data_IF_767358030100
#
_entry.id   IF_767358030100
#
_cell.length_a   1.000
_cell.length_b   1.000
_cell.length_c   1.000
_cell.angle_alpha   90.00
_cell.angle_beta   90.00
_cell.angle_gamma   90.00
#
_symmetry.space_group_name_H-M   'P 1'
#
loop_
_entity.id
_entity.type
_entity.pdbx_description
1 polymer ?
#
# COMPACT_ATOMS: atom_id res chain seq x y z
N UNK A 1 18.28 -24.53 -25.65
CA UNK A 1 18.37 -24.19 -24.64
C UNK A 1 17.57 -23.02 -24.46
N UNK A 2 16.12 -23.47 -23.98
CA UNK A 2 15.01 -22.52 -23.85
C UNK A 2 15.48 -21.78 -22.13
N UNK A 3 15.55 -20.08 -22.29
CA UNK A 3 15.40 -19.70 -21.17
C UNK A 3 14.09 -19.52 -20.47
N UNK A 4 13.79 -19.68 -19.16
CA UNK A 4 12.49 -19.76 -18.79
C UNK A 4 12.30 -18.32 -18.58
N UNK A 5 10.77 -18.34 -19.50
CA UNK A 5 9.93 -16.59 -19.33
C UNK A 5 9.95 -16.75 -17.65
N UNK A 6 10.85 -15.63 -16.66
CA UNK A 6 10.29 -15.56 -15.83
C UNK A 6 9.25 -14.58 -16.02
N UNK A 7 8.05 -15.63 -15.02
CA UNK A 7 6.82 -14.46 -14.88
C UNK A 7 6.57 -13.56 -13.88
N UNK A 8 6.52 -12.73 -14.74
CA UNK A 8 6.87 -11.05 -14.18
C UNK A 8 5.11 -11.15 -12.77
N UNK A 9 5.78 -10.42 -12.10
CA UNK A 9 4.70 -9.81 -10.46
C UNK A 9 3.04 -9.80 -11.23
N UNK A 10 2.19 -10.24 -10.34
CA UNK A 10 0.88 -10.68 -11.06
C UNK A 10 0.43 -8.89 -10.51
N UNK A 11 0.50 -8.00 -11.21
CA UNK A 11 -0.14 -6.75 -10.92
C UNK A 11 0.11 -6.30 -11.97
N UNK A 12 0.59 -6.66 -13.48
CA UNK A 12 -0.04 -5.62 -14.38
C UNK A 12 -1.18 -6.16 -15.10
N UNK A 13 -2.28 -5.60 -14.52
CA UNK A 13 -3.65 -6.02 -15.18
C UNK A 13 -3.70 -5.71 -16.64
N UNK A 14 -3.20 -6.83 -17.31
CA UNK A 14 -4.07 -7.16 -18.79
C UNK A 14 -5.30 -6.74 -18.78
N UNK A 15 -5.45 -5.48 -19.28
CA UNK A 15 -5.82 -4.89 -20.34
C UNK A 15 -6.13 -5.40 -21.46
N UNK A 16 -6.76 -6.28 -21.53
CA UNK A 16 -7.35 -6.73 -22.73
C UNK A 16 -8.24 -6.37 -23.29
N UNK A 17 -8.12 -5.12 -24.30
CA UNK A 17 -8.62 -4.29 -25.02
C UNK A 17 -9.84 -4.79 -25.68
N UNK A 18 -10.77 -5.17 -24.85
CA UNK A 18 -12.34 -5.71 -26.12
C UNK A 18 -12.64 -4.22 -25.94
N UNK A 19 -12.44 -3.60 -27.56
CA UNK A 19 -13.06 -3.11 -28.53
C UNK A 19 -12.96 -1.48 -27.77
N UNK A 20 -11.72 -0.62 -27.97
CA UNK A 20 -11.57 0.68 -26.89
C UNK A 20 -11.60 1.13 -28.62
N UNK A 21 -13.11 1.77 -29.03
CA UNK A 21 -12.95 2.49 -29.59
C UNK A 21 -12.91 3.94 -29.33
N UNK A 22 -12.08 4.45 -29.65
CA UNK A 22 -11.27 6.00 -29.87
C UNK A 22 -11.31 6.64 -28.39
N UNK A 23 -10.11 6.39 -27.88
CA UNK A 23 -10.31 7.21 -26.22
C UNK A 23 -10.66 8.47 -26.06
N UNK A 24 -11.77 8.84 -25.09
CA UNK A 24 -12.22 10.02 -25.26
C UNK A 24 -10.98 11.12 -25.09
N UNK A 25 -11.80 12.53 -25.56
CA UNK A 25 -10.32 13.52 -25.71
C UNK A 25 -10.54 13.55 -24.47
N UNK A 26 -11.24 13.18 -23.05
CA UNK A 26 -10.69 13.60 -21.59
C UNK A 26 -12.09 12.94 -20.97
N UNK A 27 -11.49 12.34 -20.12
CA UNK A 27 -12.78 12.05 -18.73
C UNK A 27 -12.39 11.81 -17.45
N UNK A 28 -13.33 12.26 -16.51
CA UNK A 28 -12.93 12.01 -15.34
C UNK A 28 -13.82 10.36 -14.82
N UNK A 29 -13.28 9.24 -15.12
CA UNK A 29 -14.53 8.03 -15.08
C UNK A 29 -15.19 7.75 -13.70
N UNK A 30 -16.01 7.38 -14.16
CA UNK A 30 -17.04 7.49 -12.55
C UNK A 30 -16.93 6.07 -11.88
N UNK A 31 -16.68 5.88 -10.86
CA UNK A 31 -16.35 4.56 -9.89
C UNK A 31 -17.94 4.32 -8.73
N UNK A 32 -17.50 3.63 -8.07
CA UNK A 32 -18.76 3.22 -7.38
C UNK A 32 -18.85 4.50 -6.16
N UNK A 33 -20.23 4.62 -6.15
CA UNK A 33 -20.63 6.07 -4.74
C UNK A 33 -20.13 5.35 -3.60
N UNK A 34 -19.38 6.19 -2.92
CA UNK A 34 -18.90 6.10 -1.39
C UNK A 34 -20.56 6.33 -0.02
N UNK A 35 -21.74 7.09 -0.94
CA UNK A 35 -22.94 6.93 -0.18
C UNK A 35 -23.06 5.45 0.18
N UNK A 36 -22.97 4.70 -0.83
CA UNK A 36 -23.13 3.50 -0.49
C UNK A 36 -22.35 2.30 0.20
N UNK A 37 -21.40 3.04 0.48
CA UNK A 37 -20.07 2.11 1.05
C UNK A 37 -20.59 1.39 2.21
N UNK A 38 -20.55 -0.37 2.34
CA UNK A 38 -20.83 -0.99 3.74
C UNK A 38 -19.87 -0.62 4.71
N UNK A 39 -19.83 -0.31 5.67
CA UNK A 39 -18.66 -0.33 7.49
C UNK A 39 -18.70 -1.71 7.17
N UNK A 40 -17.09 -2.04 7.23
CA UNK A 40 -16.62 -3.06 7.77
C UNK A 40 -16.14 -2.89 9.54
N UNK A 41 -16.06 -3.72 9.88
CA UNK A 41 -15.01 -3.65 11.46
C UNK A 41 -15.05 -5.11 11.29
N UNK A 42 -13.14 -4.74 12.04
CA UNK A 42 -12.62 -5.89 12.27
C UNK A 42 -11.88 -5.78 13.38
N UNK A 43 -12.13 -6.83 14.63
CA UNK A 43 -11.45 -7.07 15.98
C UNK A 43 -10.01 -7.65 15.88
N UNK A 44 -8.55 -7.10 16.15
CA UNK A 44 -7.68 -7.94 16.12
C UNK A 44 -7.32 -7.94 17.64
N UNK A 45 -7.46 -9.18 18.04
CA UNK A 45 -7.10 -9.42 19.79
C UNK A 45 -7.51 -8.16 20.55
N UNK A 46 -8.85 -7.85 20.22
CA UNK A 46 -9.77 -6.31 20.76
C UNK A 46 -9.20 -5.51 19.92
N UNK A 47 -7.97 -4.77 19.08
CA UNK A 47 -8.46 -3.53 18.81
C UNK A 47 -9.13 -3.16 17.12
N UNK A 48 -10.04 -2.68 17.66
CA UNK A 48 -10.94 -2.65 16.45
C UNK A 48 -10.70 -2.02 15.15
N UNK A 49 -10.44 -2.22 13.83
CA UNK A 49 -10.06 -1.53 12.91
C UNK A 49 -11.69 -1.16 12.38
N UNK A 50 -11.98 0.12 12.05
CA UNK A 50 -13.43 0.30 11.50
C UNK A 50 -13.34 1.30 10.07
N UNK A 51 -13.60 0.87 9.12
CA UNK A 51 -13.89 1.90 7.69
C UNK A 51 -15.02 1.33 6.57
N UNK A 52 -15.25 2.37 5.93
CA UNK A 52 -16.05 1.96 4.83
C UNK A 52 -15.66 1.93 3.53
N UNK A 53 -16.15 1.07 2.71
CA UNK A 53 -15.64 0.56 1.62
C UNK A 53 -16.88 0.80 0.59
N UNK A 54 -16.91 0.23 -0.98
CA UNK A 54 -18.10 0.12 -1.49
C UNK A 54 -17.99 -1.10 -1.82
N UNK A 55 -19.13 -2.12 -2.34
CA UNK A 55 -19.06 -3.72 -2.75
C UNK A 55 -18.05 -3.58 -4.02
N UNK A 56 -17.33 -4.68 -3.73
CA UNK A 56 -16.35 -5.02 -4.93
C UNK A 56 -17.13 -5.28 -6.03
N UNK A 57 -16.46 -4.14 -7.57
CA UNK A 57 -17.08 -4.13 -8.18
C UNK A 57 -15.78 -4.09 -9.55
N UNK A 58 -15.39 -5.69 -9.65
CA UNK A 58 -13.62 -5.60 -10.74
C UNK A 58 -14.24 -5.25 -12.12
N UNK A 59 -13.55 -5.00 -12.82
CA UNK A 59 -13.44 -5.13 -14.09
C UNK A 59 -13.19 -6.76 -14.71
N UNK A 60 -12.94 -6.94 -14.30
CA UNK A 60 -12.83 -8.62 -14.22
C UNK A 60 -13.41 -9.88 -13.83
N UNK A 61 -14.78 -10.18 -13.64
CA UNK A 61 -15.01 -11.10 -13.38
C UNK A 61 -14.76 -12.58 -12.43
N UNK A 62 -13.24 -12.49 -12.59
CA UNK A 62 -12.34 -13.41 -12.05
C UNK A 62 -11.36 -12.60 -11.26
N UNK A 63 -11.58 -11.60 -10.90
CA UNK A 63 -10.66 -11.03 -9.20
C UNK A 63 -11.59 -10.98 -8.60
N UNK A 64 -11.47 -11.66 -7.77
CA UNK A 64 -12.31 -11.96 -6.19
C UNK A 64 -11.99 -11.23 -5.27
N UNK A 65 -13.18 -10.82 -4.68
CA UNK A 65 -13.09 -10.08 -3.38
C UNK A 65 -12.26 -11.00 -2.33
N UNK A 66 -11.40 -10.29 -1.25
CA UNK A 66 -11.29 -10.90 0.03
C UNK A 66 -12.15 -10.10 1.18
N UNK A 67 -13.03 -10.81 1.70
CA UNK A 67 -14.21 -10.00 2.78
C UNK A 67 -13.29 -10.83 3.88
N UNK A 68 -13.10 -9.34 5.25
CA UNK A 68 -12.42 -9.85 6.40
C UNK A 68 -13.88 -10.61 7.21
N UNK A 69 -13.29 -11.34 8.36
CA UNK A 69 -13.83 -11.98 9.08
C UNK A 69 -13.96 -10.88 10.09
N UNK A 70 -15.09 -11.05 11.26
CA UNK A 70 -15.56 -9.80 12.46
C UNK A 70 -13.88 -10.44 13.60
N UNK A 71 -13.38 -11.14 13.50
CA UNK A 71 -12.64 -11.40 14.34
C UNK A 71 -11.26 -12.27 14.39
N UNK A 72 -10.07 -12.00 14.38
CA UNK A 72 -8.70 -12.42 13.91
C UNK A 72 -8.06 -12.22 15.59
N UNK A 73 -7.06 -13.68 15.20
CA UNK A 73 -6.13 -13.63 16.43
C UNK A 73 -4.74 -14.00 15.64
N UNK A 74 -3.49 -13.24 16.08
CA UNK A 74 -2.41 -13.66 14.76
C UNK A 74 -1.90 -14.55 15.16
N UNK A 75 -1.97 -15.39 16.08
CA UNK A 75 -1.68 -16.98 16.50
C UNK A 75 -2.31 -17.67 14.62
N UNK A 76 -3.56 -17.33 14.89
CA UNK A 76 -4.78 -17.65 13.48
C UNK A 76 -4.45 -17.33 12.16
N UNK A 77 -3.50 -16.01 11.85
CA UNK A 77 -3.89 -15.62 10.50
C UNK A 77 -2.63 -16.43 9.67
N UNK A 78 -3.12 -16.43 8.29
CA UNK A 78 -2.47 -17.04 7.41
C UNK A 78 -0.75 -16.24 7.35
N UNK A 79 -0.14 -16.02 7.99
CA UNK A 79 0.74 -15.10 7.54
C UNK A 79 1.87 -15.76 6.73
N UNK A 80 2.51 -15.51 5.85
CA UNK A 80 3.43 -15.81 4.60
C UNK A 80 4.16 -14.83 3.94
N UNK A 81 5.59 -15.34 3.74
CA UNK A 81 6.70 -14.32 3.22
C UNK A 81 5.78 -13.33 2.41
N UNK A 82 6.11 -12.04 2.74
CA UNK A 82 5.72 -10.83 2.19
C UNK A 82 6.04 -11.03 0.78
N UNK A 83 7.68 -11.11 0.58
CA UNK A 83 8.14 -11.14 -0.64
C UNK A 83 8.84 -12.50 -0.92
N UNK A 84 8.19 -12.63 -2.62
CA UNK A 84 8.43 -13.76 -3.19
C UNK A 84 10.18 -13.88 -2.67
N UNK A 85 10.67 -15.62 -2.38
CA UNK A 85 12.02 -16.22 -2.32
C UNK A 85 12.07 -15.92 -3.70
N UNK A 86 13.79 -14.88 -3.80
CA UNK A 86 14.41 -15.29 -5.26
C UNK A 86 14.84 -13.63 -5.78
N UNK A 87 14.35 -12.77 -5.42
CA UNK A 87 14.85 -11.37 -5.59
C UNK A 87 15.40 -10.76 -4.41
N UNK A 88 14.99 -11.42 -3.27
CA UNK A 88 15.42 -11.15 -2.20
C UNK A 88 16.17 -12.01 -0.91
N UNK A 89 17.20 -12.12 -0.38
CA UNK A 89 18.07 -13.25 0.35
C UNK A 89 17.61 -13.38 1.91
N UNK A 90 16.73 -11.81 2.34
CA UNK A 90 16.27 -11.64 3.04
C UNK A 90 14.81 -11.36 3.36
N UNK A 91 13.71 -11.72 2.82
CA UNK A 91 12.30 -11.43 3.26
C UNK A 91 12.32 -11.34 5.16
N UNK A 92 12.23 -10.18 5.74
CA UNK A 92 12.12 -10.19 6.99
C UNK A 92 10.79 -9.80 7.35
N UNK A 93 10.36 -9.79 6.40
CA UNK A 93 8.60 -9.39 6.39
C UNK A 93 7.32 -10.83 6.45
N UNK A 94 6.60 -11.04 7.27
CA UNK A 94 5.58 -11.60 6.98
C UNK A 94 4.33 -10.53 7.18
N UNK A 95 3.22 -11.26 6.02
CA UNK A 95 2.06 -10.69 5.70
C UNK A 95 0.93 -11.25 5.69
N UNK A 96 -0.15 -11.05 6.06
CA UNK A 96 -1.36 -11.21 6.36
C UNK A 96 -2.67 -10.51 5.44
N UNK A 97 -3.11 -10.66 4.22
CA UNK A 97 -4.43 -9.86 3.79
C UNK A 97 -5.74 -10.27 4.64
N UNK A 98 -6.29 -9.02 5.11
CA UNK A 98 -7.55 -9.22 5.45
C UNK A 98 -8.46 -8.92 4.64
N UNK A 99 -8.32 -7.89 3.75
CA UNK A 99 -9.47 -7.20 2.98
C UNK A 99 -9.04 -7.40 1.53
N UNK A 100 -9.08 -7.83 0.26
CA UNK A 100 -8.85 -7.35 -0.86
C UNK A 100 -10.63 -6.73 -1.34
N UNK A 101 -10.61 -5.36 -2.30
CA UNK A 101 -11.61 -5.23 -2.89
C UNK A 101 -10.84 -4.38 -4.29
N UNK A 102 -11.86 -4.65 -5.52
CA UNK A 102 -11.72 -3.90 -6.75
C UNK A 102 -12.57 -3.13 -7.09
N UNK A 103 -12.47 -1.96 -8.07
CA UNK A 103 -13.45 -1.55 -7.90
C UNK A 103 -13.31 -0.67 -9.84
N UNK A 104 -13.98 -0.93 -10.55
CA UNK A 104 -14.20 -0.41 -11.28
C UNK A 104 -14.62 1.19 -12.09
N UNK A 105 -14.07 2.25 -12.52
CA UNK A 105 -14.18 3.03 -13.23
C UNK A 105 -14.44 3.30 -14.88
N UNK A 106 -15.69 3.69 -14.99
CA UNK A 106 -16.08 3.84 -16.56
C UNK A 106 -16.02 5.13 -17.03
N UNK A 107 -15.90 5.17 -18.07
CA UNK A 107 -15.74 6.24 -19.25
C UNK A 107 -17.33 6.97 -19.44
N UNK A 108 -17.34 7.69 -20.35
CA UNK A 108 -18.70 7.86 -21.14
C UNK A 108 -19.60 6.86 -21.52
N UNK A 109 -20.63 6.95 -21.82
CA UNK A 109 -21.40 5.65 -22.47
C UNK A 109 -20.64 5.18 -23.67
N UNK A 110 -20.47 3.75 -24.33
CA UNK A 110 -19.50 3.37 -24.75
C UNK A 110 -18.29 3.15 -24.79
N UNK A 111 -17.64 3.81 -24.09
CA UNK A 111 -16.42 3.84 -23.53
C UNK A 111 -15.36 2.82 -22.90
N UNK A 112 -16.39 2.09 -22.12
CA UNK A 112 -16.50 0.95 -20.87
C UNK A 112 -15.55 1.22 -19.79
N UNK A 113 -14.74 0.77 -19.40
CA UNK A 113 -13.84 0.61 -17.64
C UNK A 113 -12.51 1.37 -18.46
N UNK A 114 -12.21 2.22 -17.71
CA UNK A 114 -10.69 3.16 -18.37
C UNK A 114 -9.78 3.17 -16.85
N UNK A 115 -10.23 2.71 -15.91
CA UNK A 115 -9.68 2.53 -14.76
C UNK A 115 -9.93 1.66 -13.74
N UNK A 116 -9.26 1.07 -12.81
CA UNK A 116 -9.84 0.55 -11.48
C UNK A 116 -8.57 0.66 -10.63
N UNK A 117 -9.12 0.53 -9.04
CA UNK A 117 -8.48 0.93 -8.05
C UNK A 117 -8.35 -0.31 -7.25
N UNK A 118 -7.55 -1.50 -6.99
CA UNK A 118 -7.41 -2.72 -6.23
C UNK A 118 -6.75 -2.00 -4.84
N UNK A 119 -7.98 -1.97 -3.77
CA UNK A 119 -7.59 -2.08 -2.51
C UNK A 119 -7.40 -2.97 -1.74
N UNK A 120 -6.35 -3.55 -0.88
CA UNK A 120 -5.74 -4.57 0.46
C UNK A 120 -5.22 -3.89 1.74
N UNK A 121 -6.17 -4.90 2.69
CA UNK A 121 -5.98 -4.36 3.88
C UNK A 121 -4.98 -5.27 4.46
N UNK A 122 -3.76 -5.21 4.84
CA UNK A 122 -2.75 -6.46 5.04
C UNK A 122 -2.12 -5.49 6.31
N UNK A 123 -1.52 -6.98 7.51
CA UNK A 123 -1.01 -7.19 8.32
C UNK A 123 0.37 -7.07 8.18
N UNK A 124 1.08 -6.46 8.67
CA UNK A 124 2.77 -6.75 9.10
C UNK A 124 3.34 -7.50 9.89
N UNK A 125 3.98 -8.10 9.78
CA UNK A 125 5.08 -8.16 11.04
C UNK A 125 6.62 -8.63 10.44
N UNK A 126 7.49 -8.09 11.92
CA UNK A 126 8.94 -8.75 11.51
C UNK A 126 9.22 -10.33 11.78
N UNK A 127 9.62 -11.44 11.02
CA UNK A 127 9.41 -13.06 10.81
C UNK A 127 10.43 -12.87 12.50
N UNK A 128 10.72 -11.96 12.86
CA UNK A 128 11.62 -12.33 13.90
C UNK A 128 11.64 -11.66 14.75
N UNK A 129 11.17 -11.21 16.09
CA UNK A 129 10.39 -10.43 16.93
C UNK A 129 12.13 -9.62 17.44
N UNK A 130 11.64 -8.22 17.22
CA UNK A 130 13.15 -7.42 17.73
C UNK A 130 13.16 -7.15 18.76
N UNK A 131 14.09 -6.89 19.87
CA UNK A 131 14.28 -6.40 20.95
C UNK A 131 13.71 -4.90 21.01
N UNK A 132 13.35 -4.53 22.22
CA UNK A 132 13.11 -2.99 22.32
C UNK A 132 12.68 -2.37 21.60
N UNK A 133 11.42 -2.62 20.24
CA UNK A 133 11.14 -2.17 19.37
C UNK A 133 9.52 -2.44 19.24
N UNK A 134 8.95 -0.92 19.47
CA UNK A 134 7.48 -0.68 19.22
C UNK A 134 6.98 0.10 18.09
N UNK A 135 6.54 -0.26 17.43
CA UNK A 135 5.64 0.27 16.40
C UNK A 135 5.13 1.51 16.47
N UNK A 136 4.62 1.96 17.61
CA UNK A 136 4.25 3.23 18.33
C UNK A 136 5.19 4.18 18.63
N UNK A 137 6.26 3.73 18.79
CA UNK A 137 7.88 4.89 18.95
C UNK A 137 7.55 5.20 17.65
N UNK A 138 7.60 6.43 16.84
CA UNK A 138 7.90 6.94 15.67
C UNK A 138 8.70 7.07 14.82
N UNK A 139 9.65 6.82 15.54
CA UNK A 139 11.29 6.57 14.66
C UNK A 139 11.38 5.20 14.04
N UNK A 140 10.63 4.43 15.07
CA UNK A 140 10.49 2.61 14.96
C UNK A 140 9.62 2.60 13.90
N UNK A 141 8.55 3.38 14.23
CA UNK A 141 7.41 3.35 12.68
C UNK A 141 7.90 3.50 11.15
N UNK A 142 8.61 4.83 11.53
CA UNK A 142 8.95 5.72 10.24
C UNK A 142 10.23 4.73 9.37
N UNK A 143 11.09 3.82 10.30
CA UNK A 143 12.30 3.14 9.94
C UNK A 143 11.49 1.78 9.31
N UNK A 144 10.73 1.18 9.73
CA UNK A 144 9.79 0.11 9.58
C UNK A 144 9.38 0.45 7.77
N UNK A 145 8.79 1.35 7.60
CA UNK A 145 8.15 1.87 6.64
C UNK A 145 9.43 2.09 5.59
N UNK A 146 10.60 2.56 6.09
CA UNK A 146 11.65 2.66 4.90
C UNK A 146 11.94 1.28 4.68
N UNK A 147 12.72 0.41 5.92
CA UNK A 147 12.60 -0.84 5.84
C UNK A 147 11.89 -1.42 4.54
N UNK A 148 10.87 -1.82 4.57
CA UNK A 148 9.71 -2.45 4.09
C UNK A 148 9.55 -1.72 2.50
N UNK A 149 9.92 -0.62 2.16
CA UNK A 149 10.12 0.14 1.07
C UNK A 149 10.84 -0.39 0.36
N UNK A 150 12.23 -0.64 0.61
CA UNK A 150 13.46 -1.09 0.04
C UNK A 150 13.63 -2.38 -0.19
N UNK A 151 13.06 -3.49 1.19
CA UNK A 151 12.84 -4.83 0.56
C UNK A 151 11.70 -4.84 -0.78
N UNK A 152 10.78 -4.27 -1.12
CA UNK A 152 9.70 -3.90 -1.64
C UNK A 152 10.53 -3.69 -3.54
N UNK A 153 11.08 -2.85 -3.46
CA UNK A 153 10.80 -2.21 -4.21
C UNK A 153 12.65 -1.89 -4.88
N UNK A 154 13.48 -1.90 -3.96
CA UNK A 154 14.76 -1.43 -4.21
C UNK A 154 15.25 -2.58 -5.68
N UNK A 155 14.97 -3.48 -5.02
CA UNK A 155 15.61 -4.83 -6.64
C UNK A 155 15.10 -4.52 -8.21
N UNK A 156 13.87 -3.96 -7.98
CA UNK A 156 13.20 -3.61 -9.18
C UNK A 156 14.23 -2.43 -10.04
N UNK A 157 14.98 -2.92 -11.13
CA UNK A 157 15.60 -2.25 -12.02
C UNK A 157 15.19 -2.01 -13.35
N UNK A 158 15.34 -1.48 -13.95
CA UNK A 158 14.94 -1.13 -15.49
C UNK A 158 16.26 -0.70 -16.38
N UNK A 159 16.93 -1.33 -17.26
CA UNK A 159 18.46 -0.42 -17.56
C UNK A 159 19.49 -0.04 -16.52
N UNK A 160 19.86 -0.74 -15.58
CA UNK A 160 20.01 -0.42 -14.57
C UNK A 160 19.54 1.16 -13.52
N UNK A 161 18.96 1.32 -14.03
CA UNK A 161 17.76 2.40 -13.20
C UNK A 161 17.25 1.81 -11.87
N UNK A 162 16.91 2.44 -10.87
CA UNK A 162 15.86 1.72 -10.07
C UNK A 162 14.44 2.31 -10.66
N UNK A 163 13.32 1.08 -10.85
CA UNK A 163 12.22 1.18 -10.95
C UNK A 163 10.81 2.16 -10.72
N UNK A 164 11.22 2.16 -9.34
CA UNK A 164 10.23 3.16 -8.62
C UNK A 164 11.20 4.19 -7.66
N UNK A 165 10.09 5.19 -7.66
CA UNK A 165 10.67 5.79 -6.23
C UNK A 165 10.07 5.68 -5.14
N UNK A 166 10.13 5.68 -3.72
CA UNK A 166 9.44 6.11 -2.36
C UNK A 166 10.41 6.10 -1.38
N UNK A 167 9.46 6.76 -0.22
CA UNK A 167 8.20 7.42 -0.51
C UNK A 167 7.88 8.70 -0.92
N UNK A 168 7.03 9.22 -1.53
CA UNK A 168 6.47 10.67 -2.01
C UNK A 168 5.62 11.34 -1.40
N UNK A 169 5.30 12.42 -1.25
CA UNK A 169 4.15 13.00 -0.68
C UNK A 169 3.73 12.37 0.28
N UNK A 170 4.95 12.06 0.91
CA UNK A 170 4.81 11.51 2.84
C UNK A 170 3.92 12.50 3.66
N UNK A 171 2.76 12.09 4.15
CA UNK A 171 1.48 12.77 4.99
C UNK A 171 1.82 12.10 6.11
N UNK A 172 1.83 12.64 7.38
CA UNK A 172 1.51 11.59 8.50
C UNK A 172 0.03 12.70 8.68
N UNK A 173 -0.48 11.67 9.32
CA UNK A 173 -2.06 11.74 9.76
C UNK A 173 -2.04 11.76 11.09
N UNK A 174 -2.67 12.79 11.39
CA UNK A 174 -2.65 13.34 12.32
C UNK A 174 -4.22 13.27 13.12
N UNK A 175 -4.69 13.11 14.30
CA UNK A 175 -5.79 12.63 14.80
C UNK A 175 -6.39 11.70 14.87
N UNK A 176 -5.23 10.27 14.57
CA UNK A 176 -5.49 9.20 14.94
C UNK A 176 -4.92 8.50 15.85
N UNK A 177 -5.98 7.93 16.33
CA UNK A 177 -5.23 7.30 18.31
C UNK A 177 -3.81 6.06 18.05
N UNK A 178 -3.14 6.27 16.58
CA UNK A 178 -2.02 5.54 16.79
C UNK A 178 -1.11 6.39 15.80
N UNK A 179 -0.25 6.30 15.45
CA UNK A 179 1.07 6.70 14.26
C UNK A 179 0.29 5.99 13.36
N UNK A 180 0.54 7.05 12.20
CA UNK A 180 -0.59 6.49 11.11
C UNK A 180 0.62 7.54 10.08
N UNK A 181 1.02 7.19 8.80
CA UNK A 181 1.69 8.25 7.52
C UNK A 181 0.37 7.89 6.30
N UNK A 182 0.41 8.21 5.34
CA UNK A 182 0.14 8.11 4.13
C UNK A 182 1.08 8.48 3.24
N UNK A 183 1.86 7.93 1.91
CA UNK A 183 2.63 8.38 1.03
C UNK A 183 2.42 7.25 -0.58
N UNK A 184 2.70 7.55 -1.48
CA UNK A 184 3.15 6.73 -2.91
C UNK A 184 4.25 6.29 -2.98
N UNK A 185 4.18 5.36 -3.82
CA UNK A 185 4.93 4.54 -4.14
C UNK A 185 4.73 4.69 -5.95
N UNK A 186 6.00 5.56 -6.94
CA UNK A 186 5.55 5.37 -8.20
C UNK A 186 6.97 4.96 -8.85
N UNK A 187 6.11 4.68 -10.41
CA UNK A 187 7.18 4.04 -11.57
C UNK A 187 8.24 5.77 -11.56
N UNK A 188 9.23 5.50 -11.93
CA UNK A 188 10.58 6.58 -11.92
C UNK A 188 9.84 6.56 -13.85
N UNK A 189 10.40 7.90 -14.10
CA UNK A 189 9.43 8.25 -15.64
C UNK A 189 10.35 7.94 -16.83
N UNK A 190 11.38 7.24 -16.50
CA UNK A 190 12.54 6.64 -17.07
C UNK A 190 11.81 5.54 -17.67
N UNK A 191 11.01 5.06 -16.99
CA UNK A 191 10.05 3.71 -17.38
C UNK A 191 9.09 3.46 -18.48
N UNK A 192 9.12 2.72 -18.60
CA UNK A 192 8.17 2.32 -19.80
C UNK A 192 6.51 2.28 -19.16
N UNK A 193 6.25 2.17 -18.11
CA UNK A 193 4.54 2.24 -17.87
C UNK A 193 4.55 2.55 -16.32
N UNK A 194 3.72 3.92 -16.24
CA UNK A 194 3.66 4.21 -15.19
C UNK A 194 2.29 3.50 -14.51
N UNK A 195 3.45 3.30 -13.33
CA UNK A 195 2.38 2.94 -12.11
C UNK A 195 2.72 3.37 -10.72
N UNK A 196 1.31 3.12 -10.15
CA UNK A 196 1.08 4.28 -8.98
C UNK A 196 0.65 3.35 -7.52
N UNK A 197 1.40 3.45 -6.44
CA UNK A 197 0.56 2.62 -5.61
C UNK A 197 0.32 3.65 -4.59
N UNK A 198 -0.86 4.03 -3.76
CA UNK A 198 -0.89 4.55 -2.40
C UNK A 198 -0.94 3.78 -1.12
N UNK A 199 0.32 4.34 -0.24
CA UNK A 199 -0.04 3.35 1.33
C UNK A 199 -0.83 4.32 2.23
N UNK A 200 -1.28 3.58 2.92
CA UNK A 200 -1.85 4.35 4.02
C UNK A 200 -1.35 3.31 5.59
N UNK A 201 -0.02 3.44 6.34
CA UNK A 201 0.45 2.55 7.20
C UNK A 201 -0.34 2.93 8.45
N UNK A 202 -0.36 2.01 9.90
CA UNK A 202 -0.51 2.97 10.98
C UNK A 202 -0.55 1.33 11.56
N UNK A 203 0.14 1.45 13.11
CA UNK A 203 0.43 0.58 13.78
C UNK A 203 -0.60 0.06 14.52
N UNK A 204 -0.72 -1.44 15.11
CA UNK A 204 -1.69 -2.00 16.02
C UNK A 204 -1.47 -2.25 17.32
N UNK A 205 0.11 -2.57 17.37
CA UNK A 205 0.85 -3.22 19.19
C UNK A 205 2.33 -3.04 18.33
N UNK A 206 3.18 -3.00 19.41
CA UNK A 206 4.09 -3.04 19.12
C UNK A 206 4.80 -4.12 18.10
N UNK A 207 4.54 -4.99 17.70
CA UNK A 207 5.19 -6.11 16.77
C UNK A 207 4.15 -5.88 15.08
N UNK A 208 2.73 -5.12 15.09
CA UNK A 208 2.19 -5.41 14.39
C UNK A 208 1.67 -4.12 13.44
N UNK A 209 2.10 -4.06 11.83
CA UNK A 209 1.44 -2.84 11.59
C UNK A 209 0.60 -3.18 10.39
N UNK A 210 -0.52 -2.14 10.38
CA UNK A 210 -1.52 -2.71 9.18
C UNK A 210 -1.05 -1.43 8.10
N UNK A 211 -1.52 -2.34 6.92
CA UNK A 211 -1.10 -1.24 5.82
C UNK A 211 -2.63 -1.32 4.46
N UNK A 212 -3.51 -0.06 4.86
CA UNK A 212 -4.01 0.02 3.21
C UNK A 212 -3.07 0.17 1.99
N UNK A 213 -2.82 -0.36 0.93
CA UNK A 213 -2.28 -0.42 -0.20
C UNK A 213 -3.57 -0.46 -1.27
N UNK A 214 -3.08 1.03 -2.33
CA UNK A 214 -4.14 1.22 -3.13
C UNK A 214 -3.48 1.67 -4.30
N UNK A 215 -3.75 0.56 -5.16
CA UNK A 215 -3.08 0.16 -6.68
C UNK A 215 -3.69 0.86 -7.86
N UNK A 216 -3.38 1.89 -8.50
CA UNK A 216 -4.07 2.92 -9.11
C UNK A 216 -3.68 2.44 -10.66
N UNK A 217 -4.76 1.77 -11.56
CA UNK A 217 -4.66 1.16 -12.96
C UNK A 217 -5.17 1.86 -13.70
N UNK A 218 -5.04 2.92 -14.43
CA UNK A 218 -5.53 3.72 -15.71
C UNK A 218 -5.30 3.00 -17.08
N UNK A 219 -5.96 2.65 -17.89
CA UNK A 219 -5.59 2.22 -19.13
C UNK A 219 -6.34 2.95 -20.31
N UNK A 220 -5.13 3.24 -21.11
CA UNK A 220 -5.73 4.57 -22.43
C UNK A 220 -4.90 3.34 -23.76
N UNK A 221 -5.46 3.05 -24.72
CA UNK A 221 -4.56 2.69 -25.75
C UNK A 221 -3.30 3.63 -26.15
N UNK A 222 -2.07 3.51 -26.42
CA UNK A 222 -0.79 3.48 -26.29
C UNK A 222 -0.46 4.69 -25.64
N UNK A 223 -0.71 4.65 -24.15
CA UNK A 223 -0.59 5.94 -22.94
C UNK A 223 0.31 4.83 -22.62
N UNK A 224 1.49 5.12 -22.51
CA UNK A 224 2.64 4.98 -21.62
C UNK A 224 3.09 5.47 -20.11
N UNK A 225 3.12 6.45 -20.37
CA UNK A 225 3.43 7.98 -19.35
C UNK A 225 2.04 8.32 -18.88
N UNK A 226 2.60 8.57 -17.56
CA UNK A 226 1.60 9.69 -16.73
C UNK A 226 0.95 10.76 -17.50
N UNK A 227 1.88 11.25 -18.27
CA UNK A 227 1.46 12.82 -19.16
C UNK A 227 0.77 11.83 -20.30
N UNK A 228 0.70 10.84 -20.67
CA UNK A 228 -0.19 10.48 -21.82
C UNK A 228 -1.95 9.93 -21.41
N UNK A 229 -1.40 9.19 -19.95
CA UNK A 229 -2.57 8.95 -19.62
C UNK A 229 -3.52 10.32 -19.19
N UNK A 230 -2.88 11.01 -18.54
CA UNK A 230 -3.54 12.33 -17.55
C UNK A 230 -4.32 13.27 -19.26
N UNK A 231 -3.91 13.21 -20.38
CA UNK A 231 -4.15 13.48 -21.64
C UNK A 231 -5.90 12.95 -21.66
N UNK A 232 -6.15 11.79 -21.29
CA UNK A 232 -7.35 10.99 -21.59
C UNK A 232 -8.05 11.24 -20.66
N UNK A 233 -7.21 10.16 -19.30
CA UNK A 233 -8.31 9.65 -18.09
C UNK A 233 -7.62 10.43 -17.02
N UNK A 234 -8.80 11.28 -16.52
CA UNK A 234 -8.55 11.88 -15.14
C UNK A 234 -8.57 10.75 -13.99
N UNK A 235 -7.37 11.37 -12.77
CA UNK A 235 -7.48 10.45 -11.31
C UNK A 235 -8.32 11.22 -10.31
N UNK A 236 -8.93 12.07 -11.00
CA UNK A 236 -9.51 12.82 -9.64
C UNK A 236 -10.74 12.05 -8.74
N UNK A 237 -11.54 11.53 -9.06
CA UNK A 237 -12.51 10.35 -8.51
C UNK A 237 -11.80 9.06 -8.19
N UNK A 238 -10.84 8.34 -8.31
CA UNK A 238 -10.32 7.20 -8.16
C UNK A 238 -9.34 7.77 -6.67
N UNK A 239 -8.70 8.88 -6.82
CA UNK A 239 -8.12 9.63 -5.43
C UNK A 239 -9.42 10.07 -4.49
N UNK A 240 -10.68 10.88 -4.60
CA UNK A 240 -11.87 11.24 -3.61
C UNK A 240 -12.24 9.56 -3.20
N UNK A 241 -12.40 8.37 -3.98
CA UNK A 241 -13.00 7.24 -3.46
C UNK A 241 -12.23 6.74 -2.37
N UNK A 242 -10.46 6.65 -2.34
CA UNK A 242 -9.32 6.42 -1.10
C UNK A 242 -9.59 7.29 -0.03
N UNK A 243 -9.82 8.41 -0.32
CA UNK A 243 -9.65 9.56 0.83
C UNK A 243 -10.96 9.73 1.11
N UNK A 244 -12.49 9.02 1.00
CA UNK A 244 -13.17 8.91 1.55
C UNK A 244 -13.14 7.60 2.17
N UNK A 245 -12.49 6.76 2.21
CA UNK A 245 -12.36 5.36 2.78
C UNK A 245 -11.03 5.79 3.84
N UNK A 246 -9.96 5.94 3.70
CA UNK A 246 -8.62 6.67 4.78
C UNK A 246 -9.62 7.48 5.68
N UNK A 247 -10.92 8.58 5.40
CA UNK A 247 -10.77 9.33 6.19
C UNK A 247 -11.96 8.76 7.13
N UNK A 248 -13.17 7.55 6.85
CA UNK A 248 -13.65 6.59 7.58
C UNK A 248 -13.09 5.67 8.44
N UNK A 249 -11.61 5.47 8.33
CA UNK A 249 -10.87 4.27 8.79
C UNK A 249 -10.93 5.12 10.57
N UNK A 250 -11.05 4.41 11.34
CA UNK A 250 -10.54 4.97 12.88
C UNK A 250 -10.32 3.37 13.22
N UNK A 251 -9.97 3.66 14.06
CA UNK A 251 -8.54 2.44 15.08
C UNK A 251 -9.07 2.74 16.94
N UNK A 252 -9.53 1.76 17.24
CA UNK A 252 -9.51 1.31 19.16
C UNK A 252 -8.58 0.69 19.53
N UNK A 253 -7.86 0.66 19.93
CA UNK A 253 -6.49 -0.04 20.71
C UNK A 253 -7.25 -1.04 21.63
N UNK A 254 -7.04 -2.30 21.83
CA UNK A 254 -7.42 -3.44 23.22
C UNK A 254 -6.59 -2.50 24.23
N UNK A 255 -6.71 -2.78 25.05
CA UNK A 255 -6.05 -2.47 26.64
C UNK A 255 -5.00 -2.70 26.22
N UNK A 256 -4.35 -3.59 26.38
CA UNK A 256 -3.09 -3.77 25.93
C UNK A 256 -2.24 -3.18 24.79
N UNK A 257 -2.58 -3.34 23.58
CA UNK A 257 -2.01 -2.20 22.67
C UNK A 257 -2.06 -0.43 23.57
N UNK A 258 -2.76 -0.11 24.22
CA UNK A 258 -2.51 1.08 24.83
C UNK A 258 -1.66 1.27 25.93
N UNK A 259 -1.26 0.03 26.73
CA UNK A 259 -0.05 0.04 27.63
C UNK A 259 0.74 0.01 26.86
N UNK A 260 1.56 -0.20 25.35
CA UNK A 260 2.26 -1.03 25.06
C UNK A 260 2.51 0.68 24.11
N UNK A 261 1.33 1.15 23.83
CA UNK A 261 1.91 2.48 23.21
C UNK A 261 2.14 3.58 24.44
N UNK A 262 1.46 3.64 25.37
CA UNK A 262 2.05 4.69 26.65
C UNK A 262 3.53 4.20 27.23
N UNK A 263 3.73 2.90 27.34
CA UNK A 263 5.58 2.98 27.32
C UNK A 263 6.05 3.05 26.10
N UNK A 264 5.72 2.71 25.18
CA UNK A 264 6.87 3.26 23.89
C UNK A 264 6.83 4.86 23.70
N UNK A 265 5.99 5.68 24.37
CA UNK A 265 6.20 6.77 24.22
C UNK A 265 6.59 7.49 25.72
N UNK A 266 6.69 6.51 26.48
CA UNK A 266 7.47 7.25 28.09
C UNK A 266 8.87 8.09 27.55
N UNK A 267 8.47 9.13 28.09
CA UNK A 267 10.03 10.24 28.13
C UNK A 267 10.46 10.28 26.71
N UNK A 268 9.79 10.22 25.82
CA UNK A 268 10.20 10.95 24.84
C UNK A 268 9.57 12.43 24.53
N UNK A 269 10.81 13.26 24.08
CA UNK A 269 10.31 15.02 23.81
C UNK A 269 9.25 15.27 22.84
N UNK A 270 9.55 14.16 22.03
CA UNK A 270 8.72 14.20 20.79
C UNK A 270 8.52 13.15 20.19
N UNK A 271 6.76 12.84 19.89
CA UNK A 271 5.92 12.19 19.64
C UNK A 271 5.17 12.00 18.04
N UNK A 272 5.41 13.36 17.48
CA UNK A 272 5.09 13.17 16.23
C UNK A 272 5.89 12.26 15.48
N UNK A 273 5.01 12.34 14.29
CA UNK A 273 6.39 11.40 12.97
C UNK A 273 6.43 13.37 12.17
N UNK A 274 7.87 13.00 11.39
CA UNK A 274 8.45 13.27 10.86
C UNK A 274 7.34 14.09 9.84
N UNK A 275 7.66 15.31 9.83
CA UNK A 275 6.78 16.05 8.72
C UNK A 275 6.91 15.93 6.99
N UNK A 276 8.64 15.64 6.70
CA UNK A 276 8.87 15.68 5.71
C UNK A 276 9.75 14.29 5.77
N UNK A 277 9.38 13.15 4.54
CA UNK A 277 10.29 12.39 4.33
C UNK A 277 11.09 11.89 3.08
N UNK A 278 11.83 12.33 2.71
CA UNK A 278 12.54 12.18 1.54
C UNK A 278 12.30 10.82 0.46
N UNK A 279 12.06 10.67 -0.83
CA UNK A 279 12.45 9.44 -1.40
C UNK A 279 13.60 9.21 -0.58
N UNK A 280 13.44 7.30 -0.52
CA UNK A 280 14.65 6.67 -0.27
C UNK A 280 16.03 6.54 -1.63
N UNK A 281 17.09 6.96 -1.33
CA UNK A 281 18.03 6.52 -1.85
C UNK A 281 18.43 4.76 -2.15
N UNK A 282 18.31 4.11 -2.87
CA UNK A 282 18.64 2.61 -2.71
C UNK A 282 19.85 2.63 -3.23
N UNK A 283 20.60 2.23 -2.63
CA UNK A 283 22.41 1.99 -3.46
C UNK A 283 22.40 0.73 -3.36
N UNK A 284 23.22 0.46 -4.64
CA UNK A 284 23.43 -0.78 -5.10
C UNK A 284 23.82 -1.57 -4.56
N UNK A 285 23.87 -1.50 -3.40
CA UNK A 285 24.14 -2.84 -2.06
C UNK A 285 23.02 -3.08 -0.98
N UNK A 286 22.04 -3.43 -1.30
CA UNK A 286 20.72 -3.48 -0.31
C UNK A 286 21.43 -3.85 1.20
N UNK A 287 22.44 -4.61 1.70
CA UNK A 287 22.62 -4.49 2.60
C UNK A 287 23.29 -4.06 3.35
N UNK A 288 24.40 -2.97 2.51
CA UNK A 288 25.12 -1.87 3.57
C UNK A 288 23.96 -1.19 3.65
N UNK A 289 23.07 -1.18 2.51
CA UNK A 289 21.85 0.16 3.10
C UNK A 289 21.19 -0.02 4.63
N UNK A 290 20.79 -1.71 4.21
CA UNK A 290 19.78 -1.94 5.54
C UNK A 290 21.28 -2.17 6.94
N UNK A 291 22.16 -2.31 6.49
CA UNK A 291 22.96 -2.52 8.14
C UNK A 291 23.64 -1.21 8.26
N UNK A 292 23.13 0.04 7.44
CA UNK A 292 23.37 1.12 7.85
C UNK A 292 22.30 1.78 8.60
N UNK A 293 21.26 1.11 8.28
CA UNK A 293 19.95 2.31 8.72
C UNK A 293 19.72 1.44 10.21
N UNK A 294 20.11 0.33 10.44
CA UNK A 294 19.69 -0.65 11.66
C UNK A 294 21.32 -0.23 12.65
N UNK A 295 22.07 0.55 11.91
CA UNK A 295 22.96 1.25 12.90
C UNK A 295 22.55 2.72 13.49
N UNK A 296 21.55 2.95 12.70
CA UNK A 296 21.28 4.30 13.19
C UNK A 296 20.14 4.10 13.76
N UNK A 297 19.29 3.22 13.37
CA UNK A 297 18.11 3.36 14.58
C UNK A 297 18.31 2.52 16.14
N UNK A 298 19.64 1.80 15.97
CA UNK A 298 20.29 1.48 17.58
C UNK A 298 21.22 2.49 18.39
N UNK A 299 21.13 3.54 17.86
CA UNK A 299 21.92 5.16 19.06
C UNK A 299 20.68 6.32 19.21
#
# INVERSE_FOLDING_TARGET
MHSPEEKRPYYLGNFQTGNIIRPPDYCDPIGPSFSKAKKWKIDIEGTEITFRAPKHKPIEKRNKAKYPEARYHYQDMPFRDTFRQGLHQKDEWESSILFYHTWAFHGPILTGPLADISASLIILRYKQQRENTSFFHPRVFEHSIAEYLTNRYSMHKEDGQHEYIAPIEWLPVDGKSVPAARFKVITNDEVRLYSEVEYFFFALDDEHLASFAYHYNRGVLNAVTKADLDKHVGDKNLHELVDNIINSLSVTLSHEAQMQQQKALEGLDNTTLTKTFPPLKWDRDVEAYNETQRKIAAK
#
